data_IF_738745819877
#
_entry.id   IF_738745819877
#
_cell.length_a   1.000
_cell.length_b   1.000
_cell.length_c   1.000
_cell.angle_alpha   90.00
_cell.angle_beta   90.00
_cell.angle_gamma   90.00
#
_symmetry.space_group_name_H-M   'P 1'
#
loop_
_entity.id
_entity.type
_entity.pdbx_description
1 polymer ?
#
# COMPACT_ATOMS: atom_id res chain seq x y z
N UNK A 1 2.03 28.90 -0.95
CA UNK A 1 2.51 28.92 -2.25
C UNK A 1 2.73 27.40 -2.68
N UNK A 2 2.48 28.05 -4.58
CA UNK A 2 2.33 26.04 -5.42
C UNK A 2 3.99 25.94 -5.10
N UNK A 3 4.50 25.17 -4.97
CA UNK A 3 5.60 23.78 -4.69
C UNK A 3 6.28 24.22 -6.32
N UNK A 4 7.38 24.83 -6.23
CA UNK A 4 8.02 25.23 -7.47
C UNK A 4 8.44 23.89 -8.48
N UNK A 5 8.62 22.79 -8.13
CA UNK A 5 8.36 20.83 -9.06
C UNK A 5 7.19 20.88 -9.56
N UNK A 6 5.86 21.41 -8.91
CA UNK A 6 4.44 21.19 -9.46
C UNK A 6 3.87 22.22 -10.63
N UNK A 7 3.34 21.20 -11.67
CA UNK A 7 2.73 22.45 -12.50
C UNK A 7 1.10 21.89 -12.36
N UNK A 8 0.35 22.73 -12.31
CA UNK A 8 -1.43 23.07 -12.45
C UNK A 8 -1.91 22.34 -13.45
N UNK A 9 -1.57 20.79 -14.48
CA UNK A 9 -2.27 20.47 -15.54
C UNK A 9 -3.54 20.06 -15.62
N UNK A 10 -4.12 19.36 -14.02
CA UNK A 10 -5.37 18.37 -13.60
C UNK A 10 -5.37 18.65 -12.55
N UNK A 11 -6.88 18.49 -11.79
CA UNK A 11 -7.37 18.03 -10.56
C UNK A 11 -6.18 17.56 -9.37
N UNK A 12 -5.64 16.33 -10.19
CA UNK A 12 -4.34 15.84 -9.42
C UNK A 12 -3.29 16.30 -8.83
N UNK A 13 -2.92 17.54 -9.90
CA UNK A 13 -1.41 18.55 -9.33
C UNK A 13 -2.27 19.38 -8.23
N UNK A 14 -3.64 19.58 -8.59
CA UNK A 14 -4.04 20.85 -7.69
C UNK A 14 -3.91 19.86 -6.22
N UNK A 15 -4.80 18.37 -5.83
CA UNK A 15 -4.65 17.46 -5.07
C UNK A 15 -3.45 17.46 -4.36
N UNK A 16 -1.98 17.52 -5.05
CA UNK A 16 -0.75 16.98 -4.86
C UNK A 16 -0.35 18.93 -4.68
N UNK A 17 -0.81 19.78 -4.41
CA UNK A 17 -0.75 21.40 -3.86
C UNK A 17 -1.47 20.99 -2.18
N UNK A 18 -2.07 20.62 -1.82
CA UNK A 18 -3.07 20.48 -0.58
C UNK A 18 -2.41 19.53 -0.11
N UNK A 19 -1.30 17.77 -0.49
CA UNK A 19 -1.45 17.03 0.18
C UNK A 19 0.16 17.40 1.04
N UNK A 20 0.70 17.93 0.15
CA UNK A 20 2.10 19.01 0.79
C UNK A 20 2.05 20.25 1.39
N UNK A 21 1.16 21.15 1.40
CA UNK A 21 0.39 21.86 2.61
C UNK A 21 -0.14 20.98 3.77
N UNK A 22 -0.72 20.11 3.94
CA UNK A 22 -0.87 19.05 4.99
C UNK A 22 0.63 18.64 5.67
N UNK A 23 1.86 18.77 5.40
CA UNK A 23 2.93 18.21 5.88
C UNK A 23 3.72 19.20 6.13
N UNK A 24 3.13 20.75 5.40
CA UNK A 24 4.39 21.65 5.85
C UNK A 24 4.15 22.61 5.92
N UNK A 25 2.90 23.18 5.91
CA UNK A 25 2.17 24.54 6.42
C UNK A 25 1.01 23.93 7.64
N UNK A 26 0.72 24.81 8.25
CA UNK A 26 -0.36 24.51 9.32
C UNK A 26 -1.76 24.64 7.95
N UNK A 27 -2.42 23.62 8.77
CA UNK A 27 -3.75 23.20 7.77
C UNK A 27 -4.69 24.27 8.67
N UNK A 28 -5.51 25.01 7.97
CA UNK A 28 -6.54 25.92 8.71
C UNK A 28 -7.51 25.07 9.12
N UNK A 29 -7.45 25.79 10.41
CA UNK A 29 -8.43 25.16 11.55
C UNK A 29 -9.84 24.64 11.16
N UNK A 30 -10.27 25.82 10.34
CA UNK A 30 -11.72 25.83 9.83
C UNK A 30 -11.84 25.12 8.81
N UNK A 31 -11.13 24.56 7.89
CA UNK A 31 -11.59 23.83 6.60
C UNK A 31 -11.05 22.53 7.32
N UNK A 32 -12.50 21.57 7.11
CA UNK A 32 -12.84 20.58 7.83
C UNK A 32 -12.45 19.30 6.98
N UNK A 33 -12.38 19.28 5.75
CA UNK A 33 -12.00 18.67 5.12
C UNK A 33 -11.78 19.06 3.13
N UNK A 34 -10.92 18.56 2.31
CA UNK A 34 -10.66 19.05 1.13
C UNK A 34 -10.80 17.36 0.48
N UNK A 35 -12.08 17.80 -0.76
CA UNK A 35 -12.00 16.73 -1.71
C UNK A 35 -11.85 17.15 -3.83
N UNK A 36 -10.48 16.15 -3.85
CA UNK A 36 -10.40 16.46 -5.53
C UNK A 36 -11.20 15.44 -6.42
N UNK A 37 -11.71 16.21 -7.17
CA UNK A 37 -12.57 15.22 -8.59
C UNK A 37 -12.03 15.77 -10.16
N UNK A 38 -12.78 15.09 -10.72
CA UNK A 38 -12.11 15.47 -12.44
C UNK A 38 -12.44 17.08 -12.66
N UNK A 39 -13.26 17.52 -12.16
CA UNK A 39 -14.03 18.40 -12.76
C UNK A 39 -14.19 19.59 -12.09
N UNK A 40 -13.62 19.54 -10.76
CA UNK A 40 -14.17 20.46 -9.35
C UNK A 40 -13.27 19.89 -8.04
N UNK A 41 -13.24 20.80 -6.81
CA UNK A 41 -12.37 21.03 -5.91
C UNK A 41 -13.55 21.30 -4.71
N UNK A 42 -13.56 20.30 -3.84
CA UNK A 42 -14.98 20.85 -2.94
C UNK A 42 -13.86 20.72 -1.76
N UNK A 43 -14.62 21.40 -0.94
CA UNK A 43 -13.96 21.94 0.53
C UNK A 43 -14.91 22.16 1.46
N UNK A 44 -15.09 21.57 2.47
CA UNK A 44 -15.53 21.19 4.06
C UNK A 44 -15.32 22.55 4.82
N UNK A 45 -16.26 23.69 5.09
CA UNK A 45 -15.51 24.59 5.94
C UNK A 45 -16.29 25.11 6.74
N UNK A 46 -16.41 25.67 8.05
CA UNK A 46 -16.94 25.88 9.02
C UNK A 46 -17.64 27.24 8.83
N UNK A 47 -19.38 27.11 9.36
CA UNK A 47 -20.11 28.14 8.84
C UNK A 47 -19.13 29.78 9.47
N UNK A 48 -19.90 30.30 8.14
CA UNK A 48 -18.64 32.06 8.09
C UNK A 48 -17.85 31.97 8.56
N UNK A 49 -17.10 30.63 7.39
CA UNK A 49 -15.43 31.23 7.54
C UNK A 49 -14.99 31.38 5.50
N UNK A 50 -15.58 30.83 5.16
CA UNK A 50 -15.26 31.11 3.69
C UNK A 50 -14.10 32.53 3.54
N UNK A 51 -14.39 33.28 3.68
CA UNK A 51 -12.96 34.69 3.68
C UNK A 51 -11.58 34.14 4.17
N UNK A 52 -11.65 33.66 5.46
CA UNK A 52 -10.69 33.08 5.65
C UNK A 52 -9.67 31.95 5.07
N UNK A 53 -10.87 31.41 4.16
CA UNK A 53 -10.66 30.17 3.59
C UNK A 53 -9.92 30.24 2.29
N UNK A 54 -11.04 31.34 1.32
CA UNK A 54 -10.63 31.86 0.28
C UNK A 54 -8.95 32.72 0.31
N UNK A 55 -8.45 33.67 1.45
CA UNK A 55 -7.18 33.79 1.74
C UNK A 55 -6.07 33.09 1.72
N UNK A 56 -6.78 32.07 1.89
CA UNK A 56 -5.31 30.51 2.15
C UNK A 56 -5.35 30.35 0.89
N UNK A 57 -6.35 29.78 0.37
CA UNK A 57 -6.59 29.53 -1.39
C UNK A 57 -5.45 30.47 -1.61
N UNK A 58 -5.85 31.74 -2.05
CA UNK A 58 -4.76 32.69 -2.62
C UNK A 58 -3.19 32.57 -2.12
N UNK A 59 -2.76 32.62 -1.27
CA UNK A 59 -1.70 32.38 -0.45
C UNK A 59 -0.87 30.95 -1.12
N UNK A 60 -1.82 29.80 -0.95
CA UNK A 60 -1.45 28.34 -1.51
C UNK A 60 -1.11 28.01 -2.45
N UNK A 61 -2.23 29.15 -3.70
CA UNK A 61 -2.36 28.71 -5.03
C UNK A 61 -1.73 29.80 -6.08
N UNK A 62 -1.25 30.55 -5.19
CA UNK A 62 -0.67 32.16 -6.29
C UNK A 62 -0.05 31.44 -7.30
N UNK A 63 0.32 32.17 -8.39
CA UNK A 63 -0.71 33.53 -8.45
C UNK A 63 -2.17 32.66 -9.15
N UNK A 64 -2.55 31.41 -9.51
CA UNK A 64 -3.20 30.65 -9.95
C UNK A 64 -4.76 30.45 -9.67
N UNK A 65 -5.11 31.07 -8.05
CA UNK A 65 -6.56 31.00 -7.78
C UNK A 65 -7.06 32.24 -8.38
N UNK A 66 -8.10 32.62 -8.52
CA UNK A 66 -8.88 32.99 -9.08
C UNK A 66 -10.25 33.20 -8.15
N UNK A 67 -10.61 34.81 -7.03
CA UNK A 67 -11.85 34.70 -6.95
C UNK A 67 -12.83 35.28 -7.84
N UNK A 68 -13.89 34.98 -8.06
CA UNK A 68 -14.84 35.17 -8.99
C UNK A 68 -16.03 35.66 -7.97
N UNK A 69 -16.17 35.98 -6.59
CA UNK A 69 -17.27 36.99 -5.91
C UNK A 69 -18.16 36.23 -5.94
N UNK A 70 -19.39 37.45 -5.97
CA UNK A 70 -20.93 36.43 -5.84
C UNK A 70 -21.20 36.02 -7.18
N UNK A 71 -20.49 36.43 -8.61
CA UNK A 71 -20.72 36.05 -9.74
C UNK A 71 -20.40 34.66 -10.68
N UNK A 72 -19.47 34.14 -9.87
CA UNK A 72 -19.63 32.91 -10.38
C UNK A 72 -18.77 32.30 -8.87
N UNK A 73 -18.43 31.01 -9.21
CA UNK A 73 -17.40 29.61 -8.33
C UNK A 73 -16.32 30.43 -8.64
N UNK A 74 -15.08 30.21 -7.46
CA UNK A 74 -13.57 30.39 -7.41
C UNK A 74 -13.12 29.48 -8.32
N UNK A 75 -12.00 29.81 -8.33
CA UNK A 75 -11.71 28.70 -9.54
C UNK A 75 -9.79 28.81 -9.73
N UNK A 76 -9.17 27.58 -9.88
CA UNK A 76 -7.54 27.42 -9.85
C UNK A 76 -7.75 27.30 -11.12
N UNK A 77 -6.61 27.85 -12.10
CA UNK A 77 -6.49 28.51 -13.58
C UNK A 77 -4.94 27.20 -13.73
N UNK A 78 -6.21 26.16 -14.36
CA UNK A 78 -4.58 24.87 -14.74
C UNK A 78 -4.01 25.26 -16.16
N UNK A 79 -2.73 24.58 -16.32
CA UNK A 79 -2.12 24.88 -17.57
C UNK A 79 -3.08 24.33 -18.92
N UNK A 80 -3.11 25.67 -19.33
CA UNK A 80 -3.53 25.63 -21.04
C UNK A 80 -2.74 25.61 -22.39
N UNK A 81 -3.19 25.20 -23.59
CA UNK A 81 -2.28 25.99 -24.13
C UNK A 81 -3.05 26.89 -24.65
N UNK A 82 -2.24 27.95 -25.10
CA UNK A 82 -2.59 29.38 -25.84
C UNK A 82 -3.90 29.51 -26.30
N UNK A 83 -5.12 30.43 -25.53
CA UNK A 83 -6.52 30.36 -25.92
C UNK A 83 -7.67 29.61 -25.87
N UNK A 84 -7.14 28.48 -25.12
CA UNK A 84 -8.23 27.64 -24.04
C UNK A 84 -7.64 27.87 -22.76
N UNK A 85 -8.18 28.58 -21.82
CA UNK A 85 -8.20 28.87 -20.74
C UNK A 85 -8.72 27.64 -20.10
N UNK A 86 -8.07 26.74 -19.29
CA UNK A 86 -8.74 25.89 -18.37
C UNK A 86 -9.06 26.12 -17.11
N UNK A 87 -9.95 25.86 -16.27
CA UNK A 87 -9.99 25.71 -14.72
C UNK A 87 -10.59 25.16 -14.25
N UNK A 88 -10.34 24.46 -13.04
CA UNK A 88 -10.78 23.99 -12.12
C UNK A 88 -11.93 24.61 -10.93
N UNK A 89 -13.14 24.42 -11.29
CA UNK A 89 -14.14 25.46 -10.25
C UNK A 89 -13.80 25.14 -8.46
N UNK A 90 -14.13 25.11 -7.52
CA UNK A 90 -13.99 25.60 -6.51
C UNK A 90 -15.18 25.77 -5.74
N UNK A 91 -16.00 24.75 -4.72
CA UNK A 91 -17.00 24.15 -4.03
C UNK A 91 -16.48 24.85 -2.85
N UNK A 92 -17.52 26.13 -1.94
CA UNK A 92 -17.06 25.47 -0.50
C UNK A 92 -18.46 25.14 -0.04
N UNK A 93 -18.44 24.24 0.58
CA UNK A 93 -19.40 23.76 2.00
C UNK A 93 -19.26 24.33 2.93
N UNK A 94 -20.15 24.83 3.79
CA UNK A 94 -20.39 25.14 4.91
C UNK A 94 -20.70 23.45 5.67
N UNK A 95 -20.38 23.12 6.49
CA UNK A 95 -21.04 22.07 7.68
C UNK A 95 -20.19 22.13 8.38
N UNK A 96 -21.03 21.29 9.91
CA UNK A 96 -20.84 21.06 11.30
C UNK A 96 -20.04 19.79 11.23
N UNK A 97 -20.02 18.63 10.37
CA UNK A 97 -19.26 17.45 10.07
C UNK A 97 -17.87 17.37 10.84
N UNK A 98 -17.68 16.71 11.56
CA UNK A 98 -16.03 16.47 12.14
C UNK A 98 -15.45 15.54 11.33
N UNK A 99 -14.20 16.06 10.70
CA UNK A 99 -13.17 15.28 9.88
C UNK A 99 -12.94 13.87 10.25
N UNK A 100 -13.19 12.70 9.11
CA UNK A 100 -12.93 11.69 9.36
C UNK A 100 -11.66 11.43 10.36
N UNK A 101 -11.58 11.02 11.36
CA UNK A 101 -10.56 10.47 12.26
C UNK A 101 -10.03 9.08 12.23
N UNK A 102 -9.18 8.64 11.14
CA UNK A 102 -8.64 7.26 11.47
C UNK A 102 -7.73 6.74 12.22
N UNK A 103 -7.92 6.64 13.62
CA UNK A 103 -6.88 7.09 14.33
C UNK A 103 -6.02 5.44 14.08
N UNK A 104 -6.32 4.71 13.17
CA UNK A 104 -5.03 3.34 12.64
C UNK A 104 -4.42 3.58 11.22
N UNK A 105 -3.44 2.93 11.79
CA UNK A 105 -2.51 3.11 10.00
C UNK A 105 -3.15 2.33 9.05
N UNK A 106 -3.11 2.35 7.82
CA UNK A 106 -3.99 1.85 6.43
C UNK A 106 -2.71 1.38 5.67
N UNK A 107 -2.02 0.07 5.22
CA UNK A 107 -1.12 0.06 4.20
C UNK A 107 -1.67 -0.01 2.94
N UNK A 108 -1.92 1.30 2.48
CA UNK A 108 -2.43 1.78 1.44
C UNK A 108 -1.82 2.83 0.51
N UNK A 109 -1.21 2.47 -0.42
CA UNK A 109 -0.39 3.82 -1.38
C UNK A 109 -1.57 4.90 -2.03
N UNK A 110 -2.77 4.02 -2.43
CA UNK A 110 -3.85 4.86 -3.12
C UNK A 110 -3.92 6.30 -2.59
N UNK A 111 -3.86 7.56 -3.62
CA UNK A 111 -4.37 8.89 -2.73
C UNK A 111 -5.47 8.58 -2.04
N UNK A 112 -5.64 9.79 -1.30
CA UNK A 112 -6.60 9.43 0.01
C UNK A 112 -7.91 10.28 -0.76
N UNK A 113 -8.99 9.75 -0.49
CA UNK A 113 -10.34 10.09 -1.22
C UNK A 113 -10.86 11.48 -0.75
N UNK A 114 -10.43 11.77 0.45
CA UNK A 114 -10.55 13.20 1.63
C UNK A 114 -9.26 13.68 1.97
N UNK A 115 -8.79 14.60 2.21
CA UNK A 115 -8.08 15.52 2.77
C UNK A 115 -8.39 16.76 3.70
N UNK A 116 -7.81 15.91 5.38
CA UNK A 116 -8.05 16.81 6.11
C UNK A 116 -6.65 17.40 6.99
N UNK A 117 -6.91 17.85 8.21
CA UNK A 117 -6.09 17.86 8.99
C UNK A 117 -5.81 16.92 9.53
N UNK A 118 -4.00 16.31 9.43
CA UNK A 118 -3.22 15.49 10.20
C UNK A 118 -3.05 15.89 12.07
N UNK A 119 -3.89 15.74 12.27
CA UNK A 119 -3.87 16.15 14.35
C UNK A 119 -3.16 14.87 14.86
N UNK A 120 -3.29 14.13 14.86
CA UNK A 120 -2.96 12.55 15.43
C UNK A 120 -1.90 11.50 14.37
N UNK A 121 -0.91 11.17 15.30
CA UNK A 121 -0.28 10.14 14.81
C UNK A 121 -0.93 8.49 15.01
N UNK A 122 -0.97 8.25 13.78
CA UNK A 122 -1.36 6.96 13.42
C UNK A 122 -1.01 5.89 14.10
N UNK A 123 -1.86 5.28 15.03
CA UNK A 123 -1.60 3.93 15.94
C UNK A 123 -1.22 2.94 14.71
N UNK A 124 -0.10 2.43 14.95
CA UNK A 124 0.75 1.12 14.67
C UNK A 124 -0.03 -0.07 14.99
N UNK A 125 -0.30 -1.10 14.25
CA UNK A 125 -0.75 -2.17 14.57
C UNK A 125 -0.29 -2.77 15.85
N UNK A 126 -1.32 -3.74 16.68
CA UNK A 126 -0.98 -4.39 17.81
C UNK A 126 -0.25 -5.05 17.50
N UNK A 127 1.30 -5.70 17.90
CA UNK A 127 2.54 -6.30 18.25
C UNK A 127 1.89 -7.51 17.63
N UNK A 128 2.22 -8.55 16.72
CA UNK A 128 1.72 -9.98 16.80
C UNK A 128 2.33 -10.74 18.44
N UNK A 129 1.43 -11.68 18.49
CA UNK A 129 1.49 -12.83 19.12
C UNK A 129 3.08 -13.35 19.58
N UNK A 130 3.51 -13.64 20.02
CA UNK A 130 5.32 -14.52 20.09
C UNK A 130 4.73 -16.08 19.21
N UNK A 131 3.66 -16.36 19.72
CA UNK A 131 3.13 -17.73 18.80
C UNK A 131 3.17 -17.58 17.78
N UNK A 132 3.14 -16.39 17.05
CA UNK A 132 2.89 -16.72 15.71
C UNK A 132 4.00 -16.17 14.71
N UNK A 133 4.22 -17.60 13.38
CA UNK A 133 5.70 -17.32 12.76
C UNK A 133 5.86 -15.80 12.40
N UNK A 134 6.67 -15.20 12.02
CA UNK A 134 7.04 -14.15 11.76
C UNK A 134 6.93 -14.07 10.04
N UNK A 135 6.53 -13.40 9.41
CA UNK A 135 5.98 -13.35 7.74
C UNK A 135 7.11 -12.01 7.41
N UNK A 136 8.02 -12.90 6.08
CA UNK A 136 9.27 -12.48 5.97
C UNK A 136 8.55 -11.92 4.72
N UNK A 137 9.26 -10.51 4.09
CA UNK A 137 8.33 -9.67 2.65
C UNK A 137 9.19 -9.64 1.93
N UNK A 138 9.81 -10.26 0.98
CA UNK A 138 11.06 -10.13 -0.24
C UNK A 138 10.26 -8.79 -1.12
N UNK A 139 10.90 -7.60 -1.57
CA UNK A 139 10.37 -6.71 -2.32
C UNK A 139 11.29 -5.73 -3.04
N UNK A 140 11.63 -5.31 -4.40
CA UNK A 140 12.35 -4.43 -5.14
C UNK A 140 11.37 -3.79 -5.62
N UNK A 141 12.25 -2.46 -6.34
CA UNK A 141 12.16 -1.03 -6.69
C UNK A 141 11.81 -1.96 -8.05
N UNK A 142 13.09 -2.46 -8.84
CA UNK A 142 13.27 -2.74 -9.88
C UNK A 142 12.61 -4.38 -10.04
N UNK A 143 11.87 -4.90 -11.43
CA UNK A 143 11.76 -6.08 -11.55
C UNK A 143 13.59 -7.14 -11.73
N UNK A 144 13.51 -8.16 -11.84
CA UNK A 144 14.67 -8.61 -12.67
C UNK A 144 15.88 -8.59 -11.48
N UNK A 145 15.46 -7.94 -10.79
CA UNK A 145 17.05 -7.65 -9.45
C UNK A 145 17.48 -9.02 -9.04
N UNK A 146 16.63 -10.43 -9.21
CA UNK A 146 16.62 -11.78 -8.61
C UNK A 146 16.15 -11.71 -7.59
N UNK A 147 15.40 -11.28 -6.97
CA UNK A 147 14.30 -11.41 -5.69
C UNK A 147 13.48 -12.45 -5.36
N UNK A 148 12.79 -13.33 -6.20
CA UNK A 148 12.73 -14.35 -6.31
C UNK A 148 13.63 -15.73 -6.16
N UNK A 149 15.06 -15.46 -6.65
CA UNK A 149 15.98 -16.46 -6.19
C UNK A 149 16.50 -16.49 -4.90
N UNK A 150 16.58 -15.42 -3.96
CA UNK A 150 16.63 -14.49 -2.88
C UNK A 150 16.05 -15.26 -2.28
N UNK A 151 14.53 -15.16 -2.27
CA UNK A 151 13.26 -16.12 -1.55
C UNK A 151 13.49 -17.56 -1.39
N UNK A 152 13.68 -18.12 -2.33
CA UNK A 152 14.26 -19.48 -2.30
C UNK A 152 15.49 -19.81 -2.14
N UNK A 153 16.45 -19.12 -2.44
CA UNK A 153 17.72 -19.15 -1.75
C UNK A 153 17.55 -19.42 0.11
N UNK A 154 16.84 -18.49 0.55
CA UNK A 154 16.49 -18.10 1.89
C UNK A 154 15.57 -19.41 2.29
N UNK A 155 14.59 -20.00 1.49
CA UNK A 155 14.00 -21.08 2.20
C UNK A 155 14.45 -22.04 2.13
N UNK A 156 15.45 -22.33 1.35
CA UNK A 156 16.18 -23.76 1.42
C UNK A 156 17.12 -23.48 2.22
N UNK A 157 18.29 -22.24 2.86
CA UNK A 157 18.80 -22.10 3.53
C UNK A 157 17.80 -22.78 5.08
N UNK A 158 16.95 -22.21 5.28
CA UNK A 158 16.23 -22.71 6.25
C UNK A 158 15.37 -24.12 6.77
N UNK A 159 15.33 -24.67 5.73
CA UNK A 159 14.96 -26.17 5.56
C UNK A 159 16.42 -27.11 5.82
N UNK A 160 17.70 -26.48 5.22
CA UNK A 160 18.91 -27.16 5.73
C UNK A 160 18.91 -27.08 7.58
N UNK A 161 18.65 -25.88 7.96
CA UNK A 161 18.46 -25.35 9.22
C UNK A 161 17.92 -26.27 10.01
N UNK A 162 16.55 -27.22 9.41
CA UNK A 162 15.43 -27.98 9.96
C UNK A 162 14.70 -27.43 10.60
N UNK A 163 14.10 -25.96 9.93
CA UNK A 163 12.95 -25.01 9.97
C UNK A 163 12.00 -25.28 8.82
N UNK A 164 10.95 -25.49 9.30
CA UNK A 164 9.66 -25.55 8.18
C UNK A 164 9.34 -24.23 7.94
N UNK A 165 9.15 -23.82 6.25
CA UNK A 165 8.82 -22.71 5.88
C UNK A 165 7.54 -23.00 4.93
N UNK A 166 6.67 -21.98 4.86
CA UNK A 166 5.78 -21.28 3.83
C UNK A 166 6.46 -20.76 2.76
N UNK A 167 6.21 -20.82 1.69
CA UNK A 167 6.81 -19.76 0.68
C UNK A 167 5.60 -19.83 -0.02
N UNK A 168 5.25 -18.07 -0.59
CA UNK A 168 4.64 -17.96 -1.17
C UNK A 168 4.61 -16.89 -2.71
N UNK A 169 3.81 -16.98 -3.57
CA UNK A 169 4.38 -16.41 -4.65
C UNK A 169 3.50 -15.11 -4.82
N UNK A 170 4.01 -13.60 -4.49
CA UNK A 170 2.89 -12.91 -4.22
C UNK A 170 2.53 -11.57 -5.23
N UNK A 171 3.24 -12.26 -6.68
CA UNK A 171 3.58 -11.76 -7.91
C UNK A 171 2.25 -12.11 -8.45
N UNK A 172 0.90 -11.17 -8.36
CA UNK A 172 -0.24 -11.48 -8.98
C UNK A 172 -0.57 -11.16 -10.58
N UNK A 173 0.64 -10.66 -10.84
CA UNK A 173 0.62 -9.93 -12.53
C UNK A 173 2.02 -10.61 -13.27
N UNK A 174 2.99 -10.90 -12.32
CA UNK A 174 4.03 -11.82 -13.54
C UNK A 174 5.05 -12.51 -12.51
N UNK A 175 4.19 -13.87 -12.16
CA UNK A 175 4.55 -14.82 -10.77
C UNK A 175 5.80 -15.15 -11.47
N UNK A 176 7.24 -15.24 -9.85
CA UNK A 176 8.18 -15.78 -10.32
C UNK A 176 8.42 -17.43 -9.76
N UNK A 177 7.81 -17.45 -8.71
CA UNK A 177 7.81 -18.77 -7.91
C UNK A 177 6.81 -19.90 -8.80
N UNK A 178 5.92 -19.54 -9.14
CA UNK A 178 4.47 -20.38 -9.73
C UNK A 178 5.31 -20.56 -11.01
N UNK A 179 5.38 -20.04 -12.08
CA UNK A 179 6.12 -20.63 -13.41
C UNK A 179 7.73 -20.95 -12.87
N UNK A 180 8.62 -21.09 -11.76
CA UNK A 180 9.92 -21.81 -11.60
C UNK A 180 9.00 -23.63 -11.25
N UNK A 181 7.77 -23.30 -10.70
CA UNK A 181 7.87 -24.49 -9.78
C UNK A 181 6.96 -25.44 -10.60
N UNK A 182 5.99 -24.82 -11.33
CA UNK A 182 5.06 -25.50 -12.44
C UNK A 182 5.65 -26.88 -12.54
N UNK A 183 6.31 -27.48 -12.92
CA UNK A 183 6.58 -28.68 -12.98
C UNK A 183 6.58 -30.04 -12.04
N UNK A 184 6.88 -28.85 -11.04
CA UNK A 184 6.81 -29.70 -9.80
C UNK A 184 5.34 -29.58 -8.82
N UNK A 185 4.55 -28.86 -9.41
CA UNK A 185 3.58 -28.43 -8.85
C UNK A 185 2.47 -28.16 -9.96
N UNK A 186 2.42 -29.30 -9.98
CA UNK A 186 1.46 -28.43 -11.91
C UNK A 186 -0.15 -28.62 -11.27
N UNK A 187 -0.44 -28.85 -10.05
CA UNK A 187 -2.15 -28.70 -9.52
C UNK A 187 -2.07 -28.42 -8.37
N UNK A 188 -1.95 -27.18 -8.10
CA UNK A 188 -1.44 -26.81 -6.52
C UNK A 188 -3.22 -26.89 -5.86
N UNK A 189 -3.78 -27.11 -4.95
CA UNK A 189 -5.00 -27.32 -5.01
C UNK A 189 -5.98 -25.73 -4.07
N UNK A 190 -5.01 -24.65 -4.17
CA UNK A 190 -5.52 -23.57 -3.92
C UNK A 190 -4.05 -22.71 -3.63
N UNK A 191 -4.55 -21.45 -4.22
CA UNK A 191 -3.18 -20.46 -4.51
C UNK A 191 -3.46 -19.19 -4.03
N UNK A 192 -2.89 -18.45 -4.10
CA UNK A 192 -2.40 -16.58 -3.09
C UNK A 192 -3.84 -15.99 -3.48
N UNK A 193 -4.22 -15.97 -5.12
CA UNK A 193 -5.23 -15.40 -5.37
C UNK A 193 -6.48 -15.82 -4.59
N UNK A 194 -6.65 -17.17 -4.52
CA UNK A 194 -7.84 -17.87 -3.37
C UNK A 194 -8.23 -17.59 -2.35
N UNK A 195 -6.65 -17.42 -1.48
CA UNK A 195 -6.88 -16.93 -0.58
C UNK A 195 -7.29 -15.24 0.01
N UNK A 196 -6.75 -14.52 -1.13
CA UNK A 196 -7.35 -13.45 -1.21
C UNK A 196 -8.88 -13.43 -1.13
N UNK A 197 -9.62 -13.61 -2.06
CA UNK A 197 -10.71 -14.41 -2.82
C UNK A 197 -11.57 -14.54 -1.38
N UNK A 198 -11.18 -15.42 -0.47
CA UNK A 198 -12.04 -16.21 0.08
C UNK A 198 -11.90 -15.35 1.80
N UNK A 199 -10.48 -14.29 1.65
CA UNK A 199 -10.69 -13.75 3.45
C UNK A 199 -11.73 -12.38 2.82
N UNK A 200 -11.94 -12.27 1.33
CA UNK A 200 -12.88 -11.13 1.23
C UNK A 200 -14.16 -10.96 1.13
N UNK A 201 -14.34 -12.70 1.07
CA UNK A 201 -15.82 -12.61 0.86
C UNK A 201 -16.05 -13.31 2.43
N UNK A 202 -15.24 -13.72 3.14
CA UNK A 202 -15.58 -13.80 5.05
C UNK A 202 -15.89 -12.64 5.43
N UNK A 203 -17.11 -12.63 6.67
CA UNK A 203 -17.47 -11.92 7.54
C UNK A 203 -16.83 -12.05 8.59
N UNK A 204 -15.73 -12.72 9.41
CA UNK A 204 -14.91 -13.01 10.20
C UNK A 204 -13.99 -12.22 10.09
N UNK A 205 -13.71 -11.16 10.78
CA UNK A 205 -12.31 -10.28 11.04
C UNK A 205 -11.27 -10.79 11.14
N UNK A 206 -10.80 -12.33 11.25
CA UNK A 206 -9.73 -13.24 11.24
C UNK A 206 -9.50 -14.21 10.27
N UNK A 207 -10.65 -13.87 9.14
CA UNK A 207 -10.55 -14.91 8.44
C UNK A 207 -10.33 -16.19 9.31
N UNK A 208 -10.79 -17.49 9.71
CA UNK A 208 -10.85 -18.49 10.33
C UNK A 208 -11.37 -19.23 9.82
N UNK A 209 -12.21 -19.56 8.50
CA UNK A 209 -12.36 -20.51 7.96
C UNK A 209 -11.83 -20.70 6.86
N UNK A 210 -11.34 -19.58 6.29
CA UNK A 210 -10.29 -19.34 5.27
C UNK A 210 -8.73 -19.77 5.79
N UNK A 211 -8.82 -19.93 6.94
CA UNK A 211 -7.31 -20.32 7.21
C UNK A 211 -7.47 -21.55 7.36
N UNK A 212 -8.33 -21.93 8.05
CA UNK A 212 -8.59 -23.54 8.42
C UNK A 212 -8.16 -24.87 6.93
N UNK A 213 -9.36 -24.11 5.35
CA UNK A 213 -9.32 -24.76 4.70
C UNK A 213 -8.32 -24.42 3.62
N UNK A 214 -6.96 -23.47 3.65
CA UNK A 214 -5.93 -22.97 3.34
C UNK A 214 -5.09 -24.14 3.88
N UNK A 215 -5.36 -24.47 5.38
CA UNK A 215 -4.74 -24.95 6.04
C UNK A 215 -4.56 -26.69 5.55
N UNK A 216 -6.00 -27.07 5.23
CA UNK A 216 -5.75 -28.71 5.00
C UNK A 216 -5.74 -28.85 3.52
N UNK A 217 -5.72 -27.82 2.83
CA UNK A 217 -5.34 -27.94 1.54
C UNK A 217 -3.92 -28.23 0.87
N UNK A 218 -2.68 -26.99 1.87
CA UNK A 218 -1.62 -27.07 2.11
C UNK A 218 -1.14 -27.97 2.39
N UNK A 219 -1.19 -28.77 3.47
CA UNK A 219 -0.98 -29.90 4.47
C UNK A 219 0.03 -30.56 3.35
N UNK A 220 -0.68 -30.96 2.26
CA UNK A 220 0.03 -31.63 1.10
C UNK A 220 1.06 -31.76 -0.10
N UNK A 221 0.97 -30.28 0.03
CA UNK A 221 1.20 -29.10 -1.08
C UNK A 221 3.27 -28.89 -0.92
N UNK A 222 3.53 -30.19 -0.45
CA UNK A 222 5.71 -29.84 0.03
C UNK A 222 6.40 -30.30 -1.61
N UNK A 223 7.17 -29.12 -1.49
CA UNK A 223 7.98 -29.57 -2.60
C UNK A 223 9.70 -29.06 -2.24
N UNK A 224 10.29 -30.25 -2.31
CA UNK A 224 11.54 -30.24 -1.53
C UNK A 224 11.49 -30.17 0.09
N UNK A 225 10.34 -30.51 0.87
CA UNK A 225 10.25 -30.09 2.39
C UNK A 225 9.96 -28.50 2.37
N UNK A 226 9.39 -27.72 1.64
CA UNK A 226 9.04 -26.33 1.36
C UNK A 226 7.28 -26.35 1.19
N UNK A 227 6.24 -25.52 1.98
CA UNK A 227 5.23 -25.24 1.50
C UNK A 227 4.82 -24.51 0.81
N UNK A 228 4.49 -24.86 -0.47
CA UNK A 228 4.07 -23.62 -1.44
C UNK A 228 3.20 -23.01 -2.02
N UNK A 229 2.70 -22.14 -2.01
CA UNK A 229 1.62 -21.15 -2.38
C UNK A 229 1.25 -20.63 -3.05
N UNK A 230 1.76 -21.21 -4.82
CA UNK A 230 1.65 -20.33 -5.89
C UNK A 230 0.72 -19.35 -6.40
N UNK A 231 0.92 -18.10 -7.28
CA UNK A 231 -0.08 -17.28 -7.54
C UNK A 231 -1.20 -17.66 -7.57
N UNK A 232 -1.66 -18.56 -8.70
CA UNK A 232 -2.84 -19.02 -9.20
C UNK A 232 -2.46 -20.61 -9.25
N UNK A 233 -3.62 -21.24 -10.06
CA UNK A 233 -3.84 -22.46 -9.10
C UNK A 233 -3.25 -22.56 -10.51
N UNK A 234 -3.83 -21.75 -11.89
CA UNK A 234 -3.43 -22.39 -13.44
C UNK A 234 -2.46 -21.35 -14.10
N UNK A 235 -1.38 -21.48 -14.33
CA UNK A 235 -0.73 -20.28 -15.08
C UNK A 235 -1.06 -19.71 -16.45
N UNK A 236 -1.08 -20.54 -17.17
CA UNK A 236 -2.11 -20.34 -18.70
C UNK A 236 -3.59 -19.40 -18.25
N UNK A 237 -4.30 -19.60 -17.82
CA UNK A 237 -5.07 -17.91 -17.23
C UNK A 237 -4.66 -17.35 -15.94
N UNK A 238 -3.76 -16.41 -17.13
CA UNK A 238 -3.47 -14.79 -16.00
C UNK A 238 -4.94 -14.00 -16.27
N UNK A 239 -5.95 -14.48 -15.79
CA UNK A 239 -7.21 -13.78 -15.63
C UNK A 239 -6.67 -12.67 -13.70
N UNK A 240 -6.53 -11.35 -14.39
CA UNK A 240 -6.43 -10.42 -12.72
C UNK A 240 -7.35 -11.14 -12.41
N UNK A 241 -6.78 -10.70 -10.91
CA UNK A 241 -7.65 -10.48 -9.61
C UNK A 241 -9.05 -10.52 -9.61
N UNK A 242 -9.95 -10.68 -9.44
CA UNK A 242 -10.94 -10.22 -9.57
C UNK A 242 -11.75 -9.49 -8.37
N UNK A 243 -10.50 -9.08 -7.09
CA UNK A 243 -10.71 -8.58 -6.24
C UNK A 243 -9.33 -7.84 -6.60
N UNK A 244 -9.75 -6.31 -5.82
CA UNK A 244 -8.10 -5.52 -5.54
C UNK A 244 -8.02 -5.24 -4.41
N UNK A 245 -6.37 -5.33 -3.89
CA UNK A 245 -6.23 -5.66 -2.59
C UNK A 245 -6.96 -4.05 -1.66
N UNK A 246 -7.36 -2.99 -2.34
CA UNK A 246 -7.93 -2.21 -2.12
C UNK A 246 -9.27 -2.69 -1.09
N UNK A 247 -9.87 -3.21 -1.38
CA UNK A 247 -11.27 -3.58 -1.28
C UNK A 247 -11.15 -4.83 -0.26
N UNK A 248 -9.78 -5.49 0.33
CA UNK A 248 -9.41 -6.37 1.29
C UNK A 248 -9.40 -5.31 2.56
N UNK A 249 -9.12 -4.10 2.24
CA UNK A 249 -8.86 -2.89 3.44
C UNK A 249 -10.74 -2.56 3.71
N UNK A 250 -11.05 -2.01 2.66
CA UNK A 250 -12.33 -1.46 3.23
C UNK A 250 -13.52 -2.54 3.83
N UNK A 251 -13.21 -3.96 3.12
CA UNK A 251 -13.77 -5.17 3.48
C UNK A 251 -14.34 -5.16 5.28
N UNK A 252 -13.13 -5.00 5.92
CA UNK A 252 -12.72 -5.38 7.19
C UNK A 252 -12.38 -4.16 8.01
N UNK A 253 -12.60 -4.31 9.57
CA UNK A 253 -11.84 -3.27 10.20
C UNK A 253 -10.20 -3.52 11.01
N UNK A 254 -9.90 -4.58 10.30
CA UNK A 254 -8.62 -5.12 10.54
C UNK A 254 -8.12 -4.54 9.27
N UNK A 255 -7.17 -3.23 9.17
CA UNK A 255 -6.27 -2.58 7.88
C UNK A 255 -5.14 -3.49 7.58
N UNK A 256 -4.50 -4.68 8.01
CA UNK A 256 -3.86 -5.36 8.33
C UNK A 256 -4.71 -6.63 8.26
N UNK A 257 -5.39 -7.46 7.85
CA UNK A 257 -6.07 -8.46 7.40
C UNK A 257 -5.19 -9.95 6.42
N UNK A 258 -4.59 -9.29 5.73
CA UNK A 258 -3.62 -9.64 5.02
C UNK A 258 -2.46 -10.23 5.81
N UNK A 259 -1.46 -9.63 6.08
CA UNK A 259 -0.56 -9.93 7.20
C UNK A 259 -1.16 -11.21 8.04
N UNK A 260 -2.18 -10.66 8.82
CA UNK A 260 -2.38 -11.43 10.39
C UNK A 260 -3.12 -12.67 9.50
N UNK A 261 -3.92 -12.99 8.14
CA UNK A 261 -4.06 -14.01 7.75
C UNK A 261 -2.77 -14.97 7.49
N UNK A 262 -1.80 -14.09 6.97
CA UNK A 262 -1.03 -15.19 5.99
C UNK A 262 0.05 -15.82 7.71
N UNK A 263 0.46 -14.83 8.83
CA UNK A 263 0.62 -15.44 9.57
C UNK A 263 -0.10 -16.37 10.79
N UNK A 264 -1.12 -16.18 10.85
CA UNK A 264 -2.03 -17.35 11.39
C UNK A 264 -2.21 -18.50 10.75
N UNK A 265 -2.33 -18.71 8.76
CA UNK A 265 -2.02 -19.41 8.28
C UNK A 265 -0.37 -20.39 8.47
N UNK A 266 0.22 -19.44 8.44
CA UNK A 266 1.67 -20.14 9.07
C UNK A 266 1.62 -20.83 10.28
N UNK A 267 0.99 -19.91 11.37
CA UNK A 267 1.12 -21.01 12.40
C UNK A 267 0.17 -22.30 12.61
N UNK A 268 -1.34 -22.41 12.15
CA UNK A 268 -2.13 -23.07 11.12
C UNK A 268 -1.35 -24.36 10.82
N UNK A 269 -0.33 -24.40 9.87
CA UNK A 269 0.73 -25.54 9.14
C UNK A 269 2.11 -25.90 10.13
N UNK A 270 2.19 -24.96 11.59
CA UNK A 270 3.49 -25.00 12.18
C UNK A 270 4.34 -24.96 11.55
N UNK A 271 4.45 -24.16 10.75
CA UNK A 271 5.88 -23.62 10.25
C UNK A 271 6.51 -22.79 11.00
N UNK A 272 8.08 -22.09 11.10
CA UNK A 272 8.90 -21.53 11.60
C UNK A 272 8.62 -20.12 11.05
N UNK A 273 8.19 -19.92 9.46
CA UNK A 273 8.22 -18.54 8.77
C UNK A 273 7.40 -18.80 7.51
N UNK A 274 7.08 -17.47 7.67
CA UNK A 274 6.17 -17.59 5.91
C UNK A 274 6.79 -16.80 5.10
N UNK A 275 7.30 -17.03 4.35
CA UNK A 275 8.45 -16.14 3.24
C UNK A 275 7.20 -15.45 1.71
N UNK A 276 6.94 -14.78 1.34
CA UNK A 276 6.09 -13.57 0.42
C UNK A 276 7.16 -12.96 -0.17
N UNK A 277 7.29 -13.62 -2.48
CA UNK A 277 7.99 -12.58 -2.74
C UNK A 277 7.01 -11.70 -3.28
N UNK A 278 7.32 -10.51 -3.20
CA UNK A 278 6.05 -9.64 -3.41
C UNK A 278 6.80 -8.66 -4.94
N UNK A 279 5.32 -8.35 -5.65
CA UNK A 279 5.90 -7.56 -7.31
C UNK A 279 6.60 -6.79 -6.57
N UNK A 280 7.55 -6.54 -8.12
CA UNK A 280 8.41 -5.33 -7.91
C UNK A 280 7.75 -3.86 -8.04
N UNK A 281 8.02 -2.59 -7.22
CA UNK A 281 7.62 -1.74 -7.45
C UNK A 281 6.41 -0.81 -6.47
N UNK A 282 5.74 -0.16 -6.86
CA UNK A 282 4.66 0.21 -6.05
C UNK A 282 3.19 -0.35 -6.01
N UNK A 283 3.11 -1.80 -5.63
CA UNK A 283 1.76 -2.66 -5.99
C UNK A 283 0.79 -2.13 -4.65
N UNK A 284 -0.54 -2.38 -4.83
CA UNK A 284 -1.38 -2.29 -3.66
C UNK A 284 -1.10 -3.34 -2.92
N UNK A 285 -1.03 -4.16 -3.37
CA UNK A 285 -0.98 -5.73 -2.47
C UNK A 285 0.38 -5.63 -2.05
N UNK A 286 1.81 -5.36 -2.52
CA UNK A 286 2.65 -5.10 -1.74
C UNK A 286 2.68 -4.15 -0.65
N UNK A 287 2.03 -2.95 -0.89
CA UNK A 287 1.64 -1.85 0.37
C UNK A 287 1.14 -2.81 1.42
N UNK A 288 0.14 -3.49 0.84
CA UNK A 288 -0.43 -4.50 2.44
C UNK A 288 0.59 -4.68 3.49
N UNK A 289 1.33 -5.49 2.99
CA UNK A 289 3.03 -6.51 3.59
C UNK A 289 4.35 -5.04 4.02
N UNK A 290 4.58 -4.14 2.97
CA UNK A 290 5.42 -3.55 3.19
C UNK A 290 5.47 -2.49 4.17
N UNK A 291 3.78 -1.60 4.33
CA UNK A 291 3.46 -0.87 5.21
C UNK A 291 3.12 -1.62 6.22
N UNK A 292 3.38 -2.41 6.76
CA UNK A 292 3.24 -3.16 7.83
C UNK A 292 4.61 -3.00 8.64
N UNK A 293 4.45 -2.62 9.63
CA UNK A 293 5.61 -2.36 10.23
C UNK A 293 6.09 -3.91 10.83
N UNK A 294 5.24 -4.53 11.34
CA UNK A 294 5.32 -5.97 12.14
C UNK A 294 6.03 -6.87 10.81
N UNK A 295 5.96 -6.18 9.87
CA UNK A 295 6.93 -7.45 8.72
C UNK A 295 8.22 -7.49 8.36
N UNK A 296 9.29 -8.65 8.38
CA UNK A 296 10.30 -8.80 8.10
C UNK A 296 10.36 -8.39 7.04
N UNK A 297 11.16 -7.19 5.90
CA UNK A 297 10.81 -6.30 4.71
C UNK A 297 12.17 -6.37 4.56
N UNK A 298 12.94 -7.38 3.44
CA UNK A 298 13.94 -7.45 3.16
C UNK A 298 13.59 -6.64 1.69
N UNK A 299 14.36 -5.48 1.00
CA UNK A 299 14.61 -5.29 0.19
C UNK A 299 15.63 -5.78 -0.65
N UNK A 300 15.37 -6.10 -2.08
CA UNK A 300 16.19 -6.21 -3.01
C UNK A 300 16.74 -5.57 -3.94
N UNK A 301 17.93 -5.34 -4.13
CA UNK A 301 18.34 -3.88 -5.36
C UNK A 301 19.88 -4.25 -5.93
N UNK A 302 19.90 -3.93 -7.39
CA UNK A 302 20.94 -4.22 -7.82
C UNK A 302 22.07 -2.96 -7.60
N UNK A 303 23.26 -3.01 -7.93
CA UNK A 303 23.98 -1.85 -8.30
C UNK A 303 23.42 -0.27 -9.55
N UNK A 304 22.98 -0.81 -10.36
CA UNK A 304 22.38 0.02 -11.22
C UNK A 304 22.22 1.22 -10.36
N UNK A 305 22.15 2.61 -11.23
CA UNK A 305 22.10 3.55 -10.54
C UNK A 305 20.28 3.93 -10.38
N UNK A 306 19.76 3.40 -11.46
CA UNK A 306 18.01 3.71 -11.28
C UNK A 306 17.77 2.81 -10.21
N UNK A 307 18.21 1.06 -9.84
CA UNK A 307 17.77 0.76 -8.60
C UNK A 307 18.17 1.23 -7.41
N UNK A 308 19.44 1.49 -7.18
CA UNK A 308 19.99 1.97 -5.86
C UNK A 308 19.26 3.63 -5.56
N UNK A 309 18.78 4.77 -6.80
CA UNK A 309 17.89 5.49 -6.69
C UNK A 309 16.24 5.42 -6.30
N UNK A 310 15.63 4.27 -6.84
CA UNK A 310 14.58 3.99 -6.72
C UNK A 310 14.33 3.18 -5.37
N UNK A 311 15.05 2.30 -4.96
CA UNK A 311 15.16 1.74 -3.51
C UNK A 311 15.37 2.40 -2.14
N UNK A 312 16.28 3.50 -2.84
CA UNK A 312 16.51 4.37 -1.71
C UNK A 312 14.81 5.92 -1.12
N UNK A 313 14.55 5.98 -2.51
CA UNK A 313 12.84 6.77 -2.13
C UNK A 313 11.91 5.57 -1.67
N UNK A 314 11.91 4.22 -2.10
CA UNK A 314 11.34 3.30 -1.38
C UNK A 314 10.93 2.96 0.32
N UNK A 315 12.74 3.30 0.59
CA UNK A 315 13.26 3.33 2.02
C UNK A 315 12.16 4.75 2.64
N UNK A 316 12.68 5.52 1.87
CA UNK A 316 12.22 7.18 2.55
C UNK A 316 10.80 7.15 2.79
N UNK A 317 9.65 6.11 1.79
CA UNK A 317 8.10 5.73 1.81
C UNK A 317 8.11 5.20 2.99
N UNK A 318 8.69 4.24 3.39
CA UNK A 318 8.38 3.08 3.71
C UNK A 318 8.65 3.86 5.46
N UNK A 319 9.48 4.76 5.65
CA UNK A 319 10.15 5.10 7.09
C UNK A 319 9.11 6.30 7.61
N UNK A 320 8.59 6.57 6.54
CA UNK A 320 7.03 7.69 6.33
C UNK A 320 6.21 7.56 6.85
N UNK A 321 5.62 6.14 6.25
CA UNK A 321 4.29 5.63 6.79
C UNK A 321 4.54 4.22 7.86
N UNK A 322 5.48 3.59 7.32
CA UNK A 322 5.33 2.39 8.43
C UNK A 322 6.67 2.35 9.19
N UNK A 323 6.88 3.01 9.74
CA UNK A 323 8.40 3.31 10.44
C UNK A 323 8.44 1.88 11.38
N UNK A 324 9.54 0.60 11.48
CA UNK A 324 9.99 0.48 12.66
C UNK A 324 10.12 1.01 13.91
N UNK A 325 9.17 1.20 14.75
CA UNK A 325 9.95 2.19 15.79
C UNK A 325 9.65 1.46 17.35
N UNK A 326 9.36 0.35 17.37
CA UNK A 326 9.29 -0.35 18.80
C UNK A 326 10.30 -1.68 18.77
N UNK A 327 10.65 -1.85 20.11
CA UNK A 327 11.79 -2.45 19.87
C UNK A 327 11.86 -3.95 18.94
N UNK A 328 10.30 -4.88 19.26
CA UNK A 328 9.61 -5.55 18.34
C UNK A 328 9.46 -5.58 17.19
N UNK A 329 9.30 -4.56 16.45
CA UNK A 329 9.49 -4.38 15.10
C UNK A 329 10.48 -4.96 14.42
N UNK A 330 10.39 -5.04 13.83
CA UNK A 330 11.49 -5.83 12.76
C UNK A 330 12.40 -4.50 12.08
N UNK A 331 13.38 -4.72 12.10
CA UNK A 331 14.58 -3.96 10.95
C UNK A 331 14.57 -4.16 9.68
N UNK A 332 14.45 -3.43 9.02
CA UNK A 332 14.16 -3.94 7.21
C UNK A 332 15.61 -4.30 7.03
N UNK A 333 15.95 -5.29 6.18
CA UNK A 333 17.25 -5.96 5.66
C UNK A 333 17.59 -5.08 4.45
N UNK A 334 18.94 -5.37 3.56
CA UNK A 334 18.42 -4.90 2.07
C UNK A 334 19.58 -5.87 1.65
N UNK A 335 19.38 -6.80 0.46
CA UNK A 335 19.97 -7.26 -0.34
C UNK A 335 20.54 -6.87 -1.58
N UNK A 336 21.95 -6.55 -1.48
CA UNK A 336 22.90 -6.13 -2.68
C UNK A 336 23.32 -6.96 -3.61
N UNK A 337 22.71 -7.40 -4.84
CA UNK A 337 22.80 -8.47 -5.78
C UNK A 337 23.40 -8.11 -7.09
N UNK A 338 23.99 -9.33 -7.47
CA UNK A 338 25.10 -8.68 -9.04
C UNK A 338 25.88 -7.62 -8.75
N UNK A 339 26.57 -8.14 -7.51
CA UNK A 339 27.86 -7.17 -7.44
C UNK A 339 28.81 -7.44 -8.30
N UNK A 340 30.03 -6.91 -9.22
CA UNK A 340 30.81 -6.80 -9.88
C UNK A 340 32.01 -7.57 -9.32
#
# INVERSE_FOLDING_TARGET
MIPSDIRLYTWVDVEEVLLRSQEQEPWPENLVWARGYWDELVLGIRPGTQHSIKTWLQEVYDPRFQDNGQQGNDCIILESAEGNQRTLPIILEETEEEPPSPNKLIPNLARPTVIWQRTEKLQAPDIFPDDLPPVVAFHSFKGGVGRTIHALALAQALINAKQKVLLIDGDLEAPGISWLLESRLPYPPICFADIIALIHGEPSPDAEQTIDLATQKIQNALVDGIYILPSFRVNSRLTGLAIKPEHLIKGHKNSFILTDSLARLGKALGVNVVLVDLRAGLSELAAGLILDPRVYRIFVSTLSGQSITGTARLLELVAKLAPSKRDEDPSPALILTKVP
#
